data_IF_231771952827
#
_entry.id   IF_231771952827
#
_cell.length_a   1.000
_cell.length_b   1.000
_cell.length_c   1.000
_cell.angle_alpha   90.00
_cell.angle_beta   90.00
_cell.angle_gamma   90.00
#
_symmetry.space_group_name_H-M   'P 1'
#
loop_
_entity.id
_entity.type
_entity.pdbx_description
1 polymer ?
#
# COMPACT_ATOMS: atom_id res chain seq x y z
N UNK A 1 -7.56 8.61 0.13
CA UNK A 1 -6.02 8.47 -0.05
C UNK A 1 -6.41 6.86 -0.81
N UNK A 2 -5.46 6.49 -2.18
CA UNK A 2 -5.19 5.84 -2.89
C UNK A 2 -3.65 5.88 -2.95
N UNK A 3 -2.69 4.59 -2.71
CA UNK A 3 -1.63 4.46 -2.91
C UNK A 3 -1.44 3.31 -3.95
N UNK A 4 -1.35 3.51 -5.15
CA UNK A 4 -1.41 2.55 -6.42
C UNK A 4 0.42 2.87 -6.61
N UNK A 5 0.50 1.50 -6.82
CA UNK A 5 2.20 0.99 -7.23
C UNK A 5 2.78 -0.29 -7.70
N UNK A 6 2.83 -0.53 -8.40
CA UNK A 6 3.72 -2.07 -8.37
C UNK A 6 4.47 -2.53 -6.61
N UNK A 7 4.97 -3.51 -6.86
CA UNK A 7 5.85 -4.56 -5.43
C UNK A 7 6.81 -3.76 -5.72
N UNK A 8 7.32 -3.38 -4.54
CA UNK A 8 8.45 -3.13 -4.21
C UNK A 8 8.83 -1.64 -4.58
N UNK A 9 8.06 -0.39 -4.86
CA UNK A 9 7.81 0.78 -4.19
C UNK A 9 7.89 1.41 -3.08
N UNK A 10 7.99 0.86 -1.84
CA UNK A 10 7.31 1.43 -0.71
C UNK A 10 6.42 1.30 -0.37
N UNK A 11 5.01 1.02 -0.76
CA UNK A 11 3.81 1.76 -0.12
C UNK A 11 3.30 1.83 1.07
N UNK A 12 3.43 0.06 1.45
CA UNK A 12 3.19 0.22 3.26
C UNK A 12 4.23 1.35 3.53
N UNK A 13 5.66 0.81 3.33
CA UNK A 13 6.94 1.83 4.53
C UNK A 13 6.60 3.19 4.12
N UNK A 14 5.81 3.61 3.47
CA UNK A 14 5.66 5.27 3.13
C UNK A 14 4.53 5.49 4.01
N UNK A 15 3.23 4.86 4.56
CA UNK A 15 2.43 4.77 4.67
C UNK A 15 2.12 4.70 6.39
N UNK A 16 2.91 3.71 6.61
CA UNK A 16 3.29 3.78 7.81
C UNK A 16 4.31 4.67 8.23
N UNK A 17 5.27 5.32 7.46
CA UNK A 17 6.05 6.37 7.93
C UNK A 17 5.18 7.79 8.32
N UNK A 18 4.46 7.88 7.38
CA UNK A 18 3.59 8.58 7.22
C UNK A 18 2.75 9.24 8.87
N UNK A 19 2.09 7.74 8.45
CA UNK A 19 1.07 7.35 10.19
C UNK A 19 1.70 7.89 11.62
N UNK A 20 3.13 7.46 11.42
CA UNK A 20 4.13 7.53 12.64
C UNK A 20 4.42 8.83 12.89
N UNK A 21 5.11 9.86 11.89
CA UNK A 21 5.19 11.28 11.93
C UNK A 21 3.79 12.01 12.74
N UNK A 22 2.83 11.24 11.79
CA UNK A 22 1.76 12.29 12.33
C UNK A 22 1.53 11.68 13.81
N UNK A 23 1.46 11.03 14.06
CA UNK A 23 0.91 10.01 16.10
C UNK A 23 2.31 11.18 16.59
N UNK A 24 3.34 11.73 16.44
CA UNK A 24 4.29 12.77 17.27
C UNK A 24 3.58 13.91 16.98
N UNK A 25 2.82 14.12 16.57
CA UNK A 25 2.24 15.46 16.42
C UNK A 25 0.68 15.71 17.06
N UNK A 26 -0.18 14.24 17.29
CA UNK A 26 -1.44 14.92 17.11
C UNK A 26 -2.21 13.38 17.64
N UNK A 27 -2.91 13.57 18.79
CA UNK A 27 -3.32 12.06 19.09
C UNK A 27 -4.63 11.29 18.02
N UNK A 28 -4.01 10.19 17.42
CA UNK A 28 -4.96 9.83 16.17
C UNK A 28 -4.74 8.14 16.96
N UNK A 29 -6.02 7.40 15.98
CA UNK A 29 -6.32 6.47 16.26
C UNK A 29 -5.99 5.74 14.46
N UNK A 30 -5.20 4.51 14.65
CA UNK A 30 -4.73 3.50 13.72
C UNK A 30 -5.11 2.39 13.52
N UNK A 31 -6.05 2.38 12.71
CA UNK A 31 -7.07 0.79 12.24
C UNK A 31 -6.04 0.13 10.98
N UNK A 32 -5.16 -0.66 10.97
CA UNK A 32 -4.70 -1.02 9.81
C UNK A 32 -5.19 -2.52 9.58
N UNK A 33 -5.71 -2.87 8.14
CA UNK A 33 -6.33 -3.65 8.32
C UNK A 33 -5.24 -4.17 6.83
N UNK A 34 -4.95 -5.54 6.72
CA UNK A 34 -4.06 -6.44 5.60
C UNK A 34 -5.11 -7.38 5.01
N UNK A 35 -4.83 -7.58 3.94
CA UNK A 35 -5.60 -8.48 2.70
C UNK A 35 -4.62 -9.70 2.72
N UNK A 36 -4.92 -10.66 2.41
CA UNK A 36 -4.28 -12.14 2.52
C UNK A 36 -4.70 -12.63 1.43
N UNK A 37 -6.18 -12.58 1.17
CA UNK A 37 -6.63 -13.12 -0.27
C UNK A 37 -7.93 -12.42 -0.23
N UNK A 38 -8.43 -13.43 -1.41
CA UNK A 38 -9.13 -12.98 -1.85
C UNK A 38 -10.77 -13.56 -1.40
N UNK A 39 -10.45 -14.21 -0.35
CA UNK A 39 -11.80 -14.64 0.14
C UNK A 39 -12.71 -13.61 1.51
N UNK A 40 -13.65 -13.36 0.81
CA UNK A 40 -14.59 -12.34 1.81
C UNK A 40 -14.87 -12.55 2.93
N UNK A 41 -14.79 -13.80 3.69
CA UNK A 41 -15.08 -13.87 5.16
C UNK A 41 -13.40 -14.09 5.68
N UNK A 42 -12.54 -14.45 4.93
CA UNK A 42 -10.68 -13.63 5.68
C UNK A 42 -11.19 -12.34 6.02
N UNK A 43 -10.89 -11.96 4.96
CA UNK A 43 -11.35 -10.14 5.08
C UNK A 43 -11.86 -9.55 5.73
N UNK A 44 -13.38 -10.04 5.77
CA UNK A 44 -14.02 -9.43 6.94
C UNK A 44 -13.99 -9.06 8.54
N UNK A 45 -13.15 -10.73 8.31
CA UNK A 45 -12.45 -11.22 9.74
C UNK A 45 -11.25 -10.37 10.20
N UNK A 46 -10.50 -10.12 9.51
CA UNK A 46 -9.46 -8.91 9.77
C UNK A 46 -10.35 -7.38 9.74
N UNK A 47 -10.67 -7.45 9.02
CA UNK A 47 -11.87 -5.78 9.46
C UNK A 47 -12.06 -5.84 10.94
N UNK A 48 -12.89 -6.74 11.44
CA UNK A 48 -13.28 -6.79 12.80
C UNK A 48 -12.08 -7.22 13.54
N UNK A 49 -11.31 -7.86 13.61
CA UNK A 49 -10.07 -7.70 14.43
C UNK A 49 -9.52 -6.47 14.49
N UNK A 50 -9.42 -5.64 13.13
CA UNK A 50 -8.40 -4.33 13.25
C UNK A 50 -9.06 -3.21 14.14
N UNK A 51 -10.94 -3.52 14.07
CA UNK A 51 -11.92 -2.64 14.73
C UNK A 51 -11.19 -2.32 15.94
N UNK A 52 -11.59 -4.08 16.50
CA UNK A 52 -11.46 -4.63 18.03
C UNK A 52 -10.21 -3.86 18.74
N UNK A 53 -9.07 -4.17 18.02
CA UNK A 53 -7.96 -3.91 18.49
C UNK A 53 -7.61 -2.39 18.55
N UNK A 54 -8.39 -1.71 17.78
CA UNK A 54 -8.42 -0.31 18.14
C UNK A 54 -9.44 0.16 18.74
N UNK A 55 -9.75 -0.80 19.68
CA UNK A 55 -11.25 -0.02 20.64
C UNK A 55 -12.30 -0.05 20.23
N UNK A 56 -12.70 -0.33 19.23
CA UNK A 56 -13.89 -0.21 18.34
C UNK A 56 -14.70 -1.78 17.73
N UNK A 57 -15.31 -2.34 18.79
CA UNK A 57 -15.49 -3.75 19.09
C UNK A 57 -16.51 -3.82 18.54
N UNK A 58 -17.41 -3.26 17.92
CA UNK A 58 -18.95 -2.96 17.34
C UNK A 58 -18.93 -3.95 16.32
N UNK A 59 -18.34 -4.15 15.07
CA UNK A 59 -18.11 -5.09 14.14
C UNK A 59 -18.42 -6.39 13.94
N UNK A 60 -18.09 -6.84 15.46
CA UNK A 60 -17.81 -8.08 15.93
C UNK A 60 -18.93 -8.63 15.95
N UNK A 61 -20.51 -8.35 16.36
CA UNK A 61 -22.10 -8.29 15.95
C UNK A 61 -22.51 -8.02 14.24
N UNK A 62 -21.33 -8.05 13.34
CA UNK A 62 -22.06 -7.54 11.96
C UNK A 62 -21.41 -8.60 10.98
N UNK A 63 -22.29 -8.86 10.78
CA UNK A 63 -21.82 -9.88 9.31
C UNK A 63 -21.82 -9.24 7.90
N UNK A 64 -20.51 -10.11 7.00
CA UNK A 64 -20.32 -8.85 6.21
C UNK A 64 -21.37 -8.82 4.93
N UNK A 65 -21.39 -7.53 4.73
CA UNK A 65 -22.59 -7.24 3.73
C UNK A 65 -22.78 -7.88 2.57
N UNK A 66 -24.21 -8.16 2.44
CA UNK A 66 -23.88 -9.33 1.10
C UNK A 66 -24.68 -8.74 0.29
N UNK A 67 -25.45 -7.20 0.30
CA UNK A 67 -26.20 -6.36 -0.33
C UNK A 67 -25.70 -4.71 -0.53
N UNK A 68 -26.55 -4.27 -1.25
CA UNK A 68 -25.94 -2.54 -0.87
C UNK A 68 -26.85 -1.78 0.15
N UNK A 69 -27.63 -2.65 0.12
CA UNK A 69 -28.29 -1.99 1.26
C UNK A 69 -27.88 -2.17 3.31
N UNK A 70 -27.44 -3.59 3.03
CA UNK A 70 -27.27 -3.76 4.50
C UNK A 70 -25.50 -3.05 4.48
N UNK A 71 -24.71 -3.08 3.09
CA UNK A 71 -23.77 -2.00 3.16
C UNK A 71 -23.94 -0.60 3.25
N UNK A 72 -24.49 -0.41 3.07
CA UNK A 72 -25.69 1.65 3.38
C UNK A 72 -25.21 1.56 4.91
N UNK A 73 -25.99 0.70 5.52
CA UNK A 73 -26.44 0.92 7.43
C UNK A 73 -24.77 0.52 8.00
N UNK A 74 -23.94 -0.89 7.02
CA UNK A 74 -23.20 -0.26 7.90
C UNK A 74 -21.64 0.40 7.69
N UNK A 75 -21.88 1.29 6.55
CA UNK A 75 -21.30 2.63 6.17
C UNK A 75 -21.69 4.00 7.15
N UNK A 76 -22.89 4.11 7.58
CA UNK A 76 -23.53 4.45 8.62
C UNK A 76 -23.12 4.83 9.87
N UNK A 77 -23.02 2.74 10.26
CA UNK A 77 -22.84 3.14 11.24
C UNK A 77 -21.44 3.13 11.38
N UNK A 78 -20.84 2.30 10.87
CA UNK A 78 -19.03 3.08 11.00
C UNK A 78 -18.91 4.70 10.83
N UNK A 79 -19.45 5.47 10.04
CA UNK A 79 -19.72 6.98 10.34
C UNK A 79 -19.89 7.32 11.44
N UNK A 80 -20.72 7.03 11.70
CA UNK A 80 -21.16 7.46 13.68
C UNK A 80 -20.22 6.69 14.51
N UNK A 81 -19.51 5.43 14.71
CA UNK A 81 -18.91 4.84 15.43
C UNK A 81 -17.36 5.96 15.20
N UNK A 82 -17.04 6.45 14.55
CA UNK A 82 -15.53 6.74 13.96
C UNK A 82 -15.85 8.45 14.32
N UNK A 83 -16.97 8.71 14.75
CA UNK A 83 -17.43 10.42 14.86
C UNK A 83 -16.20 10.95 15.95
N UNK A 84 -15.45 11.79 16.11
CA UNK A 84 -15.44 12.34 16.86
C UNK A 84 -14.27 13.19 17.39
N UNK A 85 -13.56 13.95 17.98
CA UNK A 85 -12.58 15.20 17.98
C UNK A 85 -11.10 14.63 17.30
N UNK A 86 -10.88 12.94 17.78
CA UNK A 86 -9.83 12.62 17.43
C UNK A 86 -9.75 12.07 15.92
N UNK A 87 -7.98 12.09 15.57
CA UNK A 87 -8.14 11.96 13.66
C UNK A 87 -8.23 10.27 13.57
N UNK A 88 -8.80 9.67 12.56
CA UNK A 88 -8.77 8.17 12.86
C UNK A 88 -8.14 7.82 11.52
N UNK A 89 -7.46 6.73 11.29
CA UNK A 89 -6.77 6.68 10.19
C UNK A 89 -7.00 5.15 9.99
N UNK A 90 -7.80 4.82 8.65
CA UNK A 90 -8.48 3.43 8.38
C UNK A 90 -7.24 3.34 7.19
N UNK A 91 -6.04 2.12 7.04
CA UNK A 91 -5.34 1.72 6.12
C UNK A 91 -5.34 0.35 6.00
N UNK A 92 -5.88 0.01 4.75
CA UNK A 92 -5.75 -1.00 3.68
C UNK A 92 -4.88 -1.52 2.93
N UNK A 93 -3.83 -2.38 3.06
CA UNK A 93 -3.14 -2.90 2.66
C UNK A 93 -3.21 -4.23 1.84
N UNK A 94 -2.35 -4.26 0.70
CA UNK A 94 -2.39 -5.30 -0.85
C UNK A 94 -3.95 -5.81 -0.60
N UNK A 95 -4.62 -4.25 -1.05
CA UNK A 95 -6.34 -4.20 -1.64
C UNK A 95 -6.25 -4.91 -2.66
N UNK A 96 -5.31 -4.92 -4.07
CA UNK A 96 -5.41 -5.80 -5.25
C UNK A 96 -5.74 -7.12 -5.07
N UNK A 97 -5.53 -7.96 -3.87
CA UNK A 97 -5.95 -9.38 -3.98
C UNK A 97 -7.33 -9.41 -3.48
N UNK A 98 -8.31 -7.92 -3.16
CA UNK A 98 -9.75 -8.21 -3.53
C UNK A 98 -10.03 -8.16 -4.82
N UNK A 99 -11.24 -8.93 -5.41
CA UNK A 99 -11.25 -8.77 -7.01
C UNK A 99 -12.66 -9.26 -6.79
N UNK A 100 -13.39 -8.74 -5.41
CA UNK A 100 -14.84 -8.78 -5.77
C UNK A 100 -15.21 -7.31 -5.71
N UNK A 101 -16.20 -6.90 -7.20
CA UNK A 101 -16.74 -5.40 -7.34
C UNK A 101 -17.90 -4.88 -6.74
N UNK A 102 -18.34 -5.79 -5.34
CA UNK A 102 -18.86 -5.41 -4.24
C UNK A 102 -18.16 -4.78 -3.15
N UNK A 103 -16.97 -4.93 -2.88
CA UNK A 103 -15.74 -4.33 -1.83
C UNK A 103 -15.11 -3.15 -2.50
N UNK A 104 -14.78 -3.04 -3.42
CA UNK A 104 -15.06 -1.71 -4.61
C UNK A 104 -16.12 -0.59 -4.14
N UNK A 105 -17.17 -1.12 -4.52
CA UNK A 105 -18.46 -0.28 -4.03
C UNK A 105 -19.03 -0.37 -2.83
N UNK A 106 -18.63 -0.61 -1.85
CA UNK A 106 -18.91 -0.76 -0.49
C UNK A 106 -17.35 0.66 0.20
N UNK A 107 -16.53 0.28 -0.31
CA UNK A 107 -14.83 1.63 0.10
C UNK A 107 -15.67 3.02 -0.79
N UNK A 108 -16.49 3.01 -2.12
CA UNK A 108 -16.51 4.26 -2.62
C UNK A 108 -17.95 4.89 -1.37
N UNK A 109 -18.76 4.00 -1.27
CA UNK A 109 -19.89 4.20 -0.45
C UNK A 109 -19.36 4.96 0.90
N UNK A 110 -18.18 4.42 1.15
CA UNK A 110 -18.18 4.22 2.68
C UNK A 110 -17.37 5.72 2.90
N UNK A 111 -15.90 5.94 1.69
CA UNK A 111 -15.30 7.21 1.04
C UNK A 111 -16.06 8.52 0.90
N UNK A 112 -17.05 8.28 0.73
CA UNK A 112 -17.87 9.60 0.01
C UNK A 112 -18.92 9.87 1.91
N UNK A 113 -19.03 9.05 2.71
CA UNK A 113 -19.74 9.28 4.11
C UNK A 113 -19.07 9.41 5.17
N UNK A 114 -17.50 9.11 4.89
CA UNK A 114 -16.38 9.32 5.81
C UNK A 114 -16.69 11.21 6.90
N UNK A 115 -16.69 10.90 8.09
CA UNK A 115 -16.45 12.30 8.82
C UNK A 115 -15.04 12.95 8.57
N UNK A 116 -15.08 14.22 8.45
CA UNK A 116 -13.94 14.88 8.54
C UNK A 116 -12.58 14.55 9.20
N UNK A 117 -12.88 13.89 10.47
CA UNK A 117 -11.39 13.58 10.67
C UNK A 117 -11.29 11.91 11.00
N UNK A 118 -11.99 11.17 9.89
CA UNK A 118 -11.38 10.18 9.04
C UNK A 118 -11.14 10.57 7.69
N UNK A 119 -9.59 9.55 8.08
CA UNK A 119 -8.71 9.12 6.50
C UNK A 119 -8.67 7.67 6.45
N UNK A 120 -9.52 7.45 4.93
CA UNK A 120 -9.33 6.10 4.30
C UNK A 120 -7.64 6.24 3.46
N UNK A 121 -6.51 4.96 3.79
CA UNK A 121 -5.75 5.21 2.73
C UNK A 121 -5.86 3.10 2.43
N UNK A 122 -5.63 3.57 0.94
CA UNK A 122 -5.81 2.13 0.61
C UNK A 122 -4.58 1.70 -0.26
N UNK A 123 -3.53 0.52 -0.13
CA UNK A 123 -2.75 0.63 -1.06
C UNK A 123 -2.65 -0.81 -1.75
N UNK A 124 -2.89 -0.35 -2.90
CA UNK A 124 -2.56 -1.89 -4.11
C UNK A 124 -1.78 -1.67 -5.18
N UNK A 125 -1.63 -2.95 -5.91
CA UNK A 125 -0.49 -2.99 -6.78
C UNK A 125 -1.15 -2.26 -7.64
N UNK A 126 -2.67 -2.39 -8.51
CA UNK A 126 -3.46 -1.50 -9.31
C UNK A 126 -4.40 -0.98 -9.14
N UNK A 127 -4.50 -0.02 -10.31
CA UNK A 127 -5.79 0.77 -10.19
C UNK A 127 -6.84 0.09 -9.84
N UNK A 128 -7.64 -0.14 -8.79
CA UNK A 128 -9.13 -0.77 -8.66
C UNK A 128 -10.31 0.76 -8.32
N UNK A 129 -9.80 1.67 -8.02
CA UNK A 129 -10.91 2.63 -8.35
C UNK A 129 -11.65 2.91 -9.47
N UNK A 130 -12.71 2.87 -10.15
CA UNK A 130 -13.36 3.16 -11.59
C UNK A 130 -13.18 4.87 -11.49
N UNK A 131 -12.84 5.08 -13.03
CA UNK A 131 -12.78 6.38 -13.72
C UNK A 131 -13.77 7.33 -12.81
N UNK A 132 -15.38 6.73 -13.34
CA UNK A 132 -16.73 7.38 -12.79
C UNK A 132 -16.71 7.66 -11.19
N UNK A 133 -16.26 6.60 -10.31
CA UNK A 133 -16.25 6.54 -9.15
C UNK A 133 -15.06 7.44 -8.59
N UNK A 134 -14.29 8.00 -9.08
CA UNK A 134 -13.23 8.70 -8.77
C UNK A 134 -13.41 9.98 -9.07
N UNK A 135 -13.79 10.22 -10.31
CA UNK A 135 -15.15 11.38 -10.45
C UNK A 135 -15.85 12.19 -9.98
N UNK A 136 -17.03 11.16 -8.81
CA UNK A 136 -17.85 11.37 -8.46
C UNK A 136 -17.53 11.72 -6.77
N UNK A 137 -16.36 11.10 -6.49
CA UNK A 137 -15.40 11.22 -5.20
C UNK A 137 -14.71 13.13 -5.64
N UNK A 138 -14.22 12.88 -6.73
CA UNK A 138 -13.58 14.40 -7.05
C UNK A 138 -12.29 15.32 -5.80
N UNK A 139 -12.70 16.03 -5.37
CA UNK A 139 -11.63 16.50 -4.74
C UNK A 139 -11.21 15.64 -2.85
N UNK A 140 -11.89 14.73 -2.73
CA UNK A 140 -11.96 13.70 -1.79
C UNK A 140 -11.08 12.60 -1.76
N UNK A 141 -10.55 12.58 -3.17
CA UNK A 141 -9.46 11.42 -3.38
C UNK A 141 -8.39 11.91 -3.58
N UNK A 142 -7.40 11.70 -3.07
CA UNK A 142 -5.83 12.08 -3.73
C UNK A 142 -5.43 10.48 -3.75
N UNK A 143 -4.94 10.60 -5.00
CA UNK A 143 -4.64 9.63 -5.92
C UNK A 143 -2.82 9.60 -5.59
N UNK A 144 -1.86 9.04 -5.05
CA UNK A 144 -0.07 8.63 -5.21
C UNK A 144 0.03 7.06 -5.96
N UNK A 145 0.82 7.19 -7.24
CA UNK A 145 1.72 6.81 -8.08
C UNK A 145 2.41 6.42 -8.28
N UNK A 146 3.01 5.68 -8.76
CA UNK A 146 4.54 5.32 -8.94
C UNK A 146 5.27 6.43 -9.29
N UNK A 147 4.90 7.69 -9.60
CA UNK A 147 5.88 8.77 -9.89
C UNK A 147 6.03 9.64 -8.61
N UNK A 148 5.13 9.24 -7.36
CA UNK A 148 5.15 9.69 -6.46
C UNK A 148 6.34 9.31 -5.26
N UNK A 149 6.45 7.35 -5.96
CA UNK A 149 7.32 6.60 -4.97
C UNK A 149 8.87 6.46 -5.28
N UNK A 150 8.62 6.97 -6.67
CA UNK A 150 10.25 6.70 -7.09
C UNK A 150 10.92 7.71 -6.69
N UNK A 151 12.18 7.31 -5.84
CA UNK A 151 13.48 8.24 -5.13
C UNK A 151 13.78 9.09 -6.83
N UNK A 152 14.10 10.21 -6.61
CA UNK A 152 14.63 11.44 -7.62
C UNK A 152 15.99 11.44 -6.35
N UNK A 153 17.08 11.80 -7.23
CA UNK A 153 18.01 12.17 -6.63
C UNK A 153 18.69 12.53 -5.49
N UNK A 154 17.67 13.35 -4.82
CA UNK A 154 18.04 14.02 -3.19
C UNK A 154 17.30 13.34 -2.36
N UNK A 155 16.43 12.82 -2.99
CA UNK A 155 15.60 11.64 -1.81
C UNK A 155 16.47 10.41 -1.85
N UNK A 156 17.22 9.85 -2.88
CA UNK A 156 17.95 8.68 -2.56
C UNK A 156 19.52 9.26 -1.91
N UNK A 157 19.73 10.33 -2.48
CA UNK A 157 21.25 10.78 -1.89
C UNK A 157 20.69 11.00 0.48
N UNK A 158 19.79 11.43 0.37
CA UNK A 158 19.00 11.37 1.94
C UNK A 158 18.88 9.85 2.66
N UNK A 159 18.28 9.11 1.43
CA UNK A 159 18.06 7.55 1.89
C UNK A 159 19.27 7.00 2.03
N UNK A 160 20.37 6.91 1.55
CA UNK A 160 21.87 6.35 1.17
C UNK A 160 22.65 6.48 2.22
N UNK A 161 22.58 8.31 2.83
CA UNK A 161 22.94 8.99 4.06
C UNK A 161 22.48 7.99 5.42
N UNK A 162 21.23 7.79 5.70
CA UNK A 162 20.21 7.46 6.57
C UNK A 162 20.83 5.99 6.72
N UNK A 163 20.90 5.68 5.35
CA UNK A 163 21.68 3.52 5.96
C UNK A 163 23.28 3.84 5.97
N UNK A 164 23.76 5.29 6.20
CA UNK A 164 25.17 4.60 6.91
C UNK A 164 25.83 4.86 5.30
N UNK A 165 26.18 4.68 4.01
CA UNK A 165 26.61 5.04 3.12
C UNK A 165 26.36 6.44 2.29
N UNK A 166 27.20 7.11 2.21
CA UNK A 166 27.53 8.30 1.70
C UNK A 166 27.87 7.93 0.13
N UNK A 167 27.29 8.29 -0.68
CA UNK A 167 27.61 7.95 -2.01
C UNK A 167 27.94 9.63 -2.86
N UNK A 168 28.58 9.70 -3.64
CA UNK A 168 29.28 10.76 -4.88
C UNK A 168 28.16 10.82 -5.49
N UNK A 169 28.24 12.20 -6.35
CA UNK A 169 26.70 12.37 -7.18
C UNK A 169 27.02 11.25 -8.19
N UNK A 170 28.34 10.85 -8.78
CA UNK A 170 28.36 10.08 -9.93
C UNK A 170 27.61 8.72 -9.75
N UNK A 171 28.13 8.05 -8.46
CA UNK A 171 27.28 6.67 -7.59
C UNK A 171 25.99 6.54 -7.76
N UNK A 172 25.30 8.12 -7.13
CA UNK A 172 23.95 8.58 -6.93
C UNK A 172 23.39 8.19 -8.39
N UNK A 173 23.80 9.09 -9.58
CA UNK A 173 23.53 9.05 -10.85
C UNK A 173 23.54 7.24 -11.30
N UNK A 174 24.58 6.64 -10.95
CA UNK A 174 24.46 5.28 -11.47
C UNK A 174 23.55 4.42 -11.08
N UNK A 175 23.15 5.04 -9.60
CA UNK A 175 21.97 3.85 -9.10
C UNK A 175 20.73 4.37 -9.10
N UNK A 176 20.26 5.30 -9.36
CA UNK A 176 19.25 6.25 -10.51
C UNK A 176 19.10 5.67 -11.44
N UNK A 177 20.30 5.29 -12.42
CA UNK A 177 20.10 4.86 -13.83
C UNK A 177 19.78 3.44 -13.84
N UNK A 178 20.38 2.48 -12.73
CA UNK A 178 20.48 0.86 -12.96
C UNK A 178 18.78 0.82 -12.19
N UNK A 179 18.29 1.47 -11.60
CA UNK A 179 17.06 1.43 -10.71
C UNK A 179 15.98 1.83 -10.88
N UNK A 180 16.40 2.78 -11.60
CA UNK A 180 15.11 3.88 -12.24
C UNK A 180 14.33 4.61 -10.76
N UNK A 181 14.81 4.70 -10.12
CA UNK A 181 14.40 5.04 -8.69
C UNK A 181 13.48 4.29 -7.91
N UNK A 182 13.22 3.04 -8.07
CA UNK A 182 12.40 1.99 -7.41
C UNK A 182 12.89 1.54 -6.63
N UNK A 183 12.21 1.69 -5.17
CA UNK A 183 12.73 1.98 -3.98
C UNK A 183 13.30 0.29 -3.45
N UNK A 184 12.83 -1.10 -4.31
CA UNK A 184 13.37 -1.56 -3.98
C UNK A 184 14.87 -2.49 -4.32
N UNK A 185 14.89 -1.67 -5.51
CA UNK A 185 16.47 -2.06 -5.95
C UNK A 185 17.31 -1.35 -5.72
N UNK A 186 16.89 -0.13 -5.26
CA UNK A 186 18.00 1.32 -4.56
C UNK A 186 18.05 0.43 -3.57
N UNK A 187 17.47 -0.03 -2.10
CA UNK A 187 17.63 -0.83 -1.09
C UNK A 187 18.63 -1.73 -1.47
N UNK A 188 18.26 -3.12 -2.27
CA UNK A 188 19.22 -3.50 -2.73
C UNK A 188 21.00 -3.25 -3.44
N UNK A 189 20.64 -2.95 -3.81
CA UNK A 189 21.81 -2.23 -4.21
C UNK A 189 22.84 -1.60 -2.81
N UNK A 190 22.30 -0.66 -2.22
CA UNK A 190 23.34 -0.46 -1.38
C UNK A 190 23.55 -1.00 -0.56
N UNK A 191 22.37 -2.51 -0.30
CA UNK A 191 22.96 -3.56 0.58
C UNK A 191 24.04 -4.19 0.45
N UNK A 192 23.94 -4.54 -1.38
CA UNK A 192 25.22 -5.10 -1.99
C UNK A 192 26.47 -4.13 -1.76
N UNK A 193 26.24 -2.94 -1.87
CA UNK A 193 27.67 -1.86 -1.62
C UNK A 193 28.24 -2.76 -0.27
N UNK A 194 27.22 -2.58 0.75
CA UNK A 194 27.92 -2.65 1.95
C UNK A 194 28.57 -4.24 2.45
N UNK A 195 27.84 -4.88 1.94
CA UNK A 195 28.59 -6.24 2.13
C UNK A 195 29.93 -6.77 0.87
N UNK A 196 29.64 -6.08 0.12
CA UNK A 196 30.73 -6.97 -1.27
C UNK A 196 31.75 -5.19 -1.59
N UNK A 197 31.17 -4.11 -0.88
CA UNK A 197 32.24 -2.64 -1.11
C UNK A 197 32.27 -2.43 -2.50
N UNK A 198 30.96 -3.03 -3.37
CA UNK A 198 31.07 -2.60 -4.83
C UNK A 198 29.53 -2.41 -5.28
N UNK A 199 29.13 -1.94 -5.79
CA UNK A 199 27.84 -1.99 -6.85
C UNK A 199 27.90 -2.91 -7.70
N UNK A 200 27.04 -3.84 -7.44
CA UNK A 200 26.89 -4.72 -8.60
C UNK A 200 26.72 -4.72 -9.86
N UNK A 201 27.62 -4.80 -10.95
CA UNK A 201 27.55 -4.90 -12.28
C UNK A 201 26.43 -5.71 -12.57
N UNK A 202 25.37 -4.83 -12.97
CA UNK A 202 23.52 -5.26 -13.44
C UNK A 202 23.04 -6.40 -13.29
N UNK A 203 21.93 -5.94 -12.23
CA UNK A 203 20.85 -7.10 -12.56
C UNK A 203 20.87 -8.37 -11.55
N UNK A 204 21.85 -9.41 -11.05
CA UNK A 204 21.48 -10.47 -10.67
C UNK A 204 20.66 -10.71 -9.51
N UNK A 205 20.94 -9.89 -8.48
CA UNK A 205 19.89 -9.57 -7.39
C UNK A 205 18.88 -9.54 -7.37
N UNK A 206 18.72 -8.15 -8.38
CA UNK A 206 17.09 -7.81 -8.76
C UNK A 206 16.60 -8.65 -9.58
N UNK A 207 16.79 -9.50 -10.47
CA UNK A 207 16.28 -10.35 -10.72
C UNK A 207 16.19 -11.62 -9.79
N UNK A 208 17.03 -12.01 -9.28
CA UNK A 208 16.78 -13.41 -8.23
C UNK A 208 15.73 -12.99 -7.35
N UNK A 209 15.19 -11.59 -6.74
CA UNK A 209 14.63 -10.80 -5.70
C UNK A 209 13.11 -10.81 -6.99
N UNK A 210 13.03 -10.64 -8.24
CA UNK A 210 11.93 -10.46 -8.86
C UNK A 210 11.80 -12.01 -9.02
N UNK A 211 12.60 -12.78 -9.86
CA UNK A 211 11.96 -14.13 -9.86
C UNK A 211 11.58 -15.16 -8.72
N UNK A 212 12.00 -14.78 -7.10
CA UNK A 212 11.48 -15.23 -5.91
C UNK A 212 9.83 -14.39 -6.03
N UNK A 213 9.65 -13.21 -6.07
CA UNK A 213 8.60 -12.63 -5.64
C UNK A 213 7.43 -12.85 -6.84
N UNK A 214 7.72 -12.49 -7.92
CA UNK A 214 6.55 -12.85 -9.14
C UNK A 214 6.74 -13.74 -10.14
N UNK A 215 8.20 -14.61 -10.10
CA UNK A 215 7.89 -16.33 -11.25
C UNK A 215 7.72 -17.32 -10.38
N UNK A 216 8.74 -17.31 -9.49
CA UNK A 216 8.53 -18.46 -8.19
C UNK A 216 6.99 -18.93 -7.77
N UNK A 217 6.40 -18.15 -7.04
CA UNK A 217 4.69 -18.69 -7.13
C UNK A 217 3.70 -18.71 -8.43
N UNK A 218 4.27 -18.56 -9.37
CA UNK A 218 3.04 -18.93 -10.75
C UNK A 218 3.49 -20.63 -10.74
N UNK A 219 2.34 -20.76 -11.59
CA UNK A 219 1.93 -22.40 -11.91
C UNK A 219 3.37 -22.90 -12.93
N UNK A 220 3.63 -23.97 -12.73
CA UNK A 220 4.74 -24.63 -13.44
C UNK A 220 4.47 -23.54 -15.31
N UNK A 221 3.50 -24.04 -15.66
CA UNK A 221 3.11 -23.69 -17.34
C UNK A 221 3.22 -22.06 -17.53
N UNK A 222 2.82 -21.67 -16.33
CA UNK A 222 2.94 -19.88 -16.67
C UNK A 222 4.08 -19.36 -16.31
N UNK A 223 5.29 -20.16 -15.90
CA UNK A 223 6.59 -20.13 -15.89
C UNK A 223 7.57 -20.47 -17.24
N UNK A 224 6.53 -21.82 -17.41
CA UNK A 224 7.37 -22.18 -18.82
C UNK A 224 6.95 -21.04 -20.18
N UNK A 225 6.16 -20.56 -19.66
CA UNK A 225 5.33 -19.78 -20.65
C UNK A 225 6.14 -18.27 -20.87
N UNK A 226 6.86 -17.60 -19.74
CA UNK A 226 7.59 -16.34 -19.72
C UNK A 226 8.82 -16.83 -19.73
N UNK A 227 9.37 -18.17 -19.65
CA UNK A 227 10.66 -18.70 -20.34
C UNK A 227 10.68 -19.04 -21.75
N UNK A 228 9.69 -19.09 -22.53
CA UNK A 228 10.24 -19.03 -23.63
C UNK A 228 9.97 -17.57 -24.57
N UNK A 229 9.38 -16.57 -23.53
CA UNK A 229 8.58 -15.45 -24.27
C UNK A 229 9.76 -14.44 -23.85
N UNK A 230 10.50 -14.27 -23.25
CA UNK A 230 11.71 -13.88 -22.55
C UNK A 230 13.29 -14.06 -23.39
#
# INVERSE_FOLDING_TARGET
>A
TTVVAPMGYGKTTAVNWYLGERAKTEPLRVIRISVYSDNLAIFWKSVQDAFSYAGLPFLLDYACPSDTAGASLLADDLCHALAGPEGCYIFIDDFHLLTDSQVVSFVCTLANRLPENVHLIIASRDRFLPSEEALRLGKKVYQIGTEHLRLNHTELSIYAHRCGIPLDDQQIEALLYSSEGWFSAVYLNLRTLTEHGALPDRTSDIYTMFSAAMIDPLPPRQREFLAVMG
#
